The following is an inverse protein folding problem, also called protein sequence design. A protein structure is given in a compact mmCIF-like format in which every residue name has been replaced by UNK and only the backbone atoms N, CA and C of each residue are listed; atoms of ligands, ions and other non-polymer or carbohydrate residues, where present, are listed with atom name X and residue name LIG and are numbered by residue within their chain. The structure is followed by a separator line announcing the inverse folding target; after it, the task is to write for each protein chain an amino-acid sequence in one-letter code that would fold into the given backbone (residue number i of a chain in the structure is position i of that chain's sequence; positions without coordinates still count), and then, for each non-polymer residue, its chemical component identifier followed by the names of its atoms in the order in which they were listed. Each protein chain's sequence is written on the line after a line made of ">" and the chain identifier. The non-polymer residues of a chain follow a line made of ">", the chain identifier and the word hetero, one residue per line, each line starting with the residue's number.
data_IF_959733177919
#
_entry.id   IF_959733177919
#
_cell.length_a   1.000
_cell.length_b   1.000
_cell.length_c   1.000
_cell.angle_alpha   90.00
_cell.angle_beta   90.00
_cell.angle_gamma   90.00
#
_symmetry.space_group_name_H-M   'P 1'
#
loop_
_entity.id
_entity.type
_entity.pdbx_description
1 polymer ?
#
# COMPACT_ATOMS: atom_id res chain seq x y z
N UNK A 1 -12.99 13.42 -24.70
CA UNK A 1 -12.10 11.77 -24.43
C UNK A 1 -11.28 12.19 -23.42
N UNK A 2 -11.74 13.02 -22.17
CA UNK A 2 -12.06 11.59 -20.96
C UNK A 2 -10.87 10.91 -20.95
N UNK A 3 -10.44 10.39 -20.33
CA UNK A 3 -9.40 9.42 -19.88
C UNK A 3 -9.92 9.13 -18.90
N UNK A 4 -10.65 8.14 -18.94
CA UNK A 4 -11.27 7.28 -17.43
C UNK A 4 -10.58 7.03 -16.66
N UNK A 5 -10.75 7.84 -15.39
CA UNK A 5 -10.19 7.22 -13.80
C UNK A 5 -10.78 6.12 -13.99
N UNK A 6 -10.16 5.23 -13.77
CA UNK A 6 -10.73 3.61 -13.77
C UNK A 6 -11.00 3.71 -11.69
N UNK A 7 -11.89 3.64 -11.40
CA UNK A 7 -12.29 3.40 -10.23
C UNK A 7 -11.95 1.27 -10.53
N UNK A 8 -10.80 1.32 -10.02
CA UNK A 8 -10.42 -0.24 -10.02
C UNK A 8 -10.87 -0.90 -8.92
N UNK A 9 -12.04 -1.76 -9.42
CA UNK A 9 -12.85 -2.78 -8.47
C UNK A 9 -11.78 -3.09 -7.18
N UNK A 10 -13.16 -3.06 -6.48
CA UNK A 10 -13.89 -3.84 -5.19
C UNK A 10 -14.24 -3.44 -4.32
N UNK A 11 -16.01 -2.92 -4.57
CA UNK A 11 -16.77 -2.55 -3.04
C UNK A 11 -16.66 -3.88 -2.70
N UNK A 12 -16.22 -4.23 -1.44
CA UNK A 12 -16.23 -5.49 -0.93
C UNK A 12 -16.12 -4.89 0.28
N UNK A 13 -17.06 -4.82 1.56
CA UNK A 13 -16.31 -4.35 2.74
C UNK A 13 -15.11 -5.61 3.34
N UNK A 14 -14.16 -5.08 3.30
CA UNK A 14 -12.73 -6.13 3.60
C UNK A 14 -12.28 -5.74 5.00
N UNK A 15 -13.18 -4.85 5.38
CA UNK A 15 -12.54 -4.35 7.10
C UNK A 15 -13.09 -5.42 8.31
N UNK A 16 -12.04 -5.77 9.02
CA UNK A 16 -12.16 -6.47 10.13
C UNK A 16 -11.83 -5.78 11.39
N UNK A 17 -12.66 -5.72 12.36
CA UNK A 17 -12.24 -4.99 13.91
C UNK A 17 -11.32 -5.86 14.64
N UNK A 18 -10.42 -5.82 15.09
CA UNK A 18 -9.29 -5.97 15.72
C UNK A 18 -9.27 -5.48 17.54
N UNK A 19 -9.56 -6.10 18.02
CA UNK A 19 -9.13 -5.58 19.77
C UNK A 19 -8.17 -5.63 20.44
N UNK A 20 -6.77 -5.33 20.46
CA UNK A 20 -5.48 -5.38 21.21
C UNK A 20 -6.20 -5.41 22.59
N UNK A 21 -5.64 -6.58 23.16
CA UNK A 21 -6.23 -6.69 24.80
C UNK A 21 -4.62 -6.55 25.49
N UNK A 22 -3.64 -6.62 24.63
CA UNK A 22 -2.31 -6.21 25.50
C UNK A 22 -2.06 -4.51 25.54
N UNK A 23 -2.54 -4.00 24.24
CA UNK A 23 -2.33 -2.02 24.43
C UNK A 23 -3.56 -1.64 24.62
N UNK A 24 -5.05 -2.71 24.15
CA UNK A 24 -6.26 -1.34 24.61
C UNK A 24 -6.40 -0.89 23.34
N UNK A 25 -5.78 -0.82 22.13
CA UNK A 25 -5.89 -1.04 20.63
C UNK A 25 -7.07 -1.64 19.87
N UNK A 26 -7.56 -0.39 19.15
CA UNK A 26 -8.90 -0.76 18.58
C UNK A 26 -8.09 -0.58 16.85
N UNK A 27 -7.77 -2.18 16.33
CA UNK A 27 -7.06 -1.56 14.37
C UNK A 27 -8.65 -2.25 13.49
N UNK A 28 -8.45 -2.02 12.48
CA UNK A 28 -9.10 -2.20 11.11
C UNK A 28 -7.69 -2.44 10.60
N UNK A 29 -8.57 -3.95 10.16
CA UNK A 29 -7.38 -4.87 9.11
C UNK A 29 -8.26 -4.81 7.72
N UNK A 30 -7.61 -4.76 6.38
CA UNK A 30 -8.26 -4.75 5.30
C UNK A 30 -7.22 -5.31 4.67
N UNK A 31 -7.68 -5.50 3.73
CA UNK A 31 -6.78 -6.70 2.58
C UNK A 31 -6.88 -5.74 1.02
N UNK A 32 -5.24 -5.15 1.15
CA UNK A 32 -4.72 -3.48 0.35
C UNK A 32 -4.56 -4.78 -1.36
N UNK A 33 -4.38 -6.25 -1.09
CA UNK A 33 -3.96 -6.84 -2.50
C UNK A 33 -4.23 -8.09 -2.41
N UNK A 34 -4.05 -8.70 -3.60
CA UNK A 34 -3.94 -10.17 -3.82
C UNK A 34 -2.78 -10.50 -4.86
N UNK A 35 -2.18 -11.35 -4.43
CA UNK A 35 -0.83 -11.74 -5.77
C UNK A 35 -0.85 -13.24 -6.04
N UNK A 36 -0.32 -13.99 -6.33
CA UNK A 36 0.07 -14.83 -6.72
C UNK A 36 1.97 -15.45 -6.95
N UNK A 37 2.13 -15.85 -6.10
CA UNK A 37 3.59 -15.96 -5.69
C UNK A 37 3.98 -17.62 -6.65
N UNK A 38 4.46 -17.42 -7.76
CA UNK A 38 4.90 -18.62 -8.66
C UNK A 38 6.26 -19.05 -9.03
N UNK A 39 7.26 -18.96 -8.15
CA UNK A 39 8.20 -19.53 -7.95
C UNK A 39 8.75 -20.72 -8.81
N UNK A 40 7.40 -21.45 -9.53
CA UNK A 40 7.39 -23.42 -9.93
C UNK A 40 6.56 -23.69 -10.74
N UNK A 41 7.03 -24.48 -11.70
CA UNK A 41 5.61 -24.22 -12.84
C UNK A 41 4.12 -24.83 -12.76
N UNK A 42 3.94 -25.16 -11.34
CA UNK A 42 2.83 -26.21 -11.00
C UNK A 42 2.16 -25.73 -9.66
N UNK A 43 2.41 -24.87 -9.08
CA UNK A 43 1.84 -24.53 -7.53
C UNK A 43 2.02 -23.14 -7.79
N UNK A 44 0.83 -22.50 -7.96
CA UNK A 44 0.84 -20.81 -7.39
C UNK A 44 0.28 -20.68 -5.89
N UNK A 45 0.94 -20.46 -4.88
CA UNK A 45 0.73 -19.93 -3.65
C UNK A 45 -0.37 -18.27 -3.37
N UNK A 46 -1.30 -18.38 -3.39
CA UNK A 46 -2.13 -17.16 -2.97
C UNK A 46 -1.25 -16.43 -1.89
N UNK A 47 -0.99 -15.03 -2.03
CA UNK A 47 -0.52 -14.27 -1.07
C UNK A 47 -1.43 -13.25 -0.92
N UNK A 48 -1.80 -12.65 0.25
CA UNK A 48 -2.48 -11.42 0.64
C UNK A 48 -2.06 -10.76 1.84
N UNK A 49 -1.82 -9.34 1.27
CA UNK A 49 -1.37 -7.97 1.50
C UNK A 49 -2.59 -7.58 2.57
N UNK A 50 -2.04 -7.68 4.18
CA UNK A 50 -3.06 -7.29 5.29
C UNK A 50 -2.45 -5.39 5.30
N UNK A 51 -3.39 -4.71 5.71
CA UNK A 51 -3.18 -3.23 6.05
C UNK A 51 -3.77 -3.25 7.00
N UNK A 52 -2.95 -2.70 8.51
CA UNK A 52 -3.72 -2.24 9.16
C UNK A 52 -3.63 -0.90 10.05
N UNK A 53 -4.91 -0.54 10.23
CA UNK A 53 -5.43 0.98 10.32
C UNK A 53 -5.61 1.05 11.92
N UNK A 54 -5.67 2.48 12.60
CA UNK A 54 -6.21 2.51 13.83
C UNK A 54 -7.65 2.99 13.59
N UNK A 55 -9.06 1.92 14.41
CA UNK A 55 -9.49 2.45 14.00
C UNK A 55 -10.67 3.67 14.22
N UNK A 56 -9.71 5.07 14.68
CA UNK A 56 -10.53 6.58 15.03
C UNK A 56 -9.36 6.68 13.10
N UNK A 57 -8.85 6.64 12.55
CA UNK A 57 -8.37 6.55 11.47
C UNK A 57 -8.27 5.39 10.05
N UNK A 58 -9.28 5.02 9.77
CA UNK A 58 -9.22 3.47 8.97
C UNK A 58 -8.82 4.23 7.46
N UNK A 59 -8.85 5.26 7.41
CA UNK A 59 -8.20 5.42 5.99
C UNK A 59 -7.02 5.82 5.96
N UNK A 60 -6.03 5.53 7.18
CA UNK A 60 -4.35 5.94 7.03
C UNK A 60 -3.72 4.49 7.90
N UNK A 61 -3.56 3.73 7.01
CA UNK A 61 -3.06 2.96 6.93
C UNK A 61 -1.49 2.81 7.91
N UNK A 62 -1.33 2.07 8.51
CA UNK A 62 0.32 2.78 9.73
C UNK A 62 1.20 1.38 9.70
N UNK A 63 0.07 -0.02 9.21
CA UNK A 63 1.06 -1.19 9.16
C UNK A 63 1.19 -2.22 8.27
N UNK A 64 1.52 -2.95 7.29
CA UNK A 64 1.25 -3.77 7.11
C UNK A 64 1.85 -5.37 7.07
N UNK A 65 1.68 -6.54 6.57
CA UNK A 65 2.07 -7.54 6.57
C UNK A 65 1.30 -8.74 5.06
N UNK A 66 2.24 -9.59 5.06
CA UNK A 66 2.48 -10.54 4.04
C UNK A 66 2.07 -11.41 4.68
N UNK A 67 0.72 -11.81 4.14
CA UNK A 67 0.52 -13.50 4.45
C UNK A 67 0.20 -14.41 3.14
N UNK A 68 0.45 -15.67 3.74
CA UNK A 68 -0.10 -17.00 2.85
C UNK A 68 -1.57 -16.82 3.03
N UNK A 69 -2.25 -17.28 2.11
CA UNK A 69 -3.78 -17.11 1.98
C UNK A 69 -4.56 -16.79 1.15
N UNK A 70 -6.08 -16.80 0.59
CA UNK A 70 -6.82 -16.46 -0.04
C UNK A 70 -8.19 -14.90 0.40
N UNK A 71 -8.62 -15.46 1.53
CA UNK A 71 -9.10 -14.71 2.49
C UNK A 71 -8.75 -14.48 3.79
N UNK A 72 -9.36 -13.03 3.83
CA UNK A 72 -9.48 -12.64 5.49
C UNK A 72 -10.02 -13.51 6.32
N UNK A 73 -11.92 -13.94 5.95
CA UNK A 73 -12.68 -14.74 6.76
C UNK A 73 -12.21 -15.86 7.38
N UNK A 74 -10.88 -15.94 6.94
CA UNK A 74 -10.49 -17.25 7.38
C UNK A 74 -9.56 -17.52 8.61
N UNK A 75 -8.74 -16.52 8.98
CA UNK A 75 -8.17 -15.81 9.87
C UNK A 75 -8.66 -15.39 11.14
N UNK A 76 -7.81 -16.18 12.64
CA UNK A 76 -8.83 -16.11 13.73
C UNK A 76 -7.72 -14.17 13.83
N UNK A 77 -8.62 -14.05 14.76
CA UNK A 77 -8.28 -12.70 15.78
C UNK A 77 -6.67 -12.58 16.34
N UNK A 78 -6.42 -13.72 17.01
CA UNK A 78 -4.97 -14.11 16.92
C UNK A 78 -4.51 -14.16 16.03
N UNK A 79 -4.42 -15.17 15.18
CA UNK A 79 -3.32 -14.75 13.72
C UNK A 79 -3.07 -13.50 12.95
N UNK A 80 -4.31 -12.48 13.42
CA UNK A 80 -4.28 -11.50 12.70
C UNK A 80 -3.65 -10.46 13.78
N UNK A 81 -4.27 -10.52 14.96
CA UNK A 81 -2.66 -9.87 16.15
C UNK A 81 -1.65 -10.26 16.33
N UNK A 82 -1.23 -11.78 15.60
CA UNK A 82 -0.04 -12.45 15.36
C UNK A 82 1.16 -11.45 14.46
N UNK A 83 -0.14 -11.29 12.72
CA UNK A 83 0.66 -10.55 11.91
C UNK A 83 0.63 -9.03 12.41
N UNK A 84 -0.26 -8.56 12.66
CA UNK A 84 0.14 -7.10 13.48
C UNK A 84 0.93 -7.21 14.15
N UNK A 85 1.75 -7.88 15.16
CA UNK A 85 2.61 -7.40 15.72
C UNK A 85 4.05 -7.73 14.99
N UNK A 86 4.12 -8.64 13.88
CA UNK A 86 5.56 -8.67 12.98
C UNK A 86 5.32 -7.74 11.22
N UNK A 87 4.23 -7.36 11.71
CA UNK A 87 3.85 -6.11 10.17
C UNK A 87 5.02 -5.43 10.04
N UNK A 88 5.33 -4.91 9.18
CA UNK A 88 6.31 -3.89 8.65
C UNK A 88 5.55 -2.39 9.06
N UNK A 89 6.15 -1.38 9.17
CA UNK A 89 5.45 0.51 8.87
C UNK A 89 5.03 0.15 7.13
N UNK A 90 3.53 0.75 7.31
CA UNK A 90 3.35 0.85 6.27
C UNK A 90 4.34 2.20 5.34
N UNK A 91 4.70 2.23 4.27
CA UNK A 91 5.61 3.22 3.62
C UNK A 91 5.02 3.05 2.25
N UNK A 92 3.61 3.84 2.24
CA UNK A 92 3.53 4.66 0.67
C UNK A 92 4.70 4.54 -0.35
N UNK A 93 4.74 3.86 -1.67
CA UNK A 93 6.12 4.00 -2.31
C UNK A 93 6.27 5.52 -2.40
N UNK A 94 7.06 6.09 -2.19
CA UNK A 94 7.32 7.48 -1.90
C UNK A 94 7.06 7.89 -4.10
N UNK A 95 5.74 8.05 -4.31
CA UNK A 95 5.37 8.37 -5.65
C UNK A 95 6.33 9.16 -6.53
N UNK A 96 7.24 8.84 -7.22
CA UNK A 96 8.65 9.45 -7.67
C UNK A 96 7.69 10.68 -8.11
N UNK A 97 8.34 11.84 -7.62
CA UNK A 97 8.52 12.99 -7.92
C UNK A 97 9.05 13.19 -9.61
N UNK A 98 8.22 12.95 -10.86
CA UNK A 98 8.57 13.47 -12.36
C UNK A 98 7.85 14.72 -11.49
N UNK A 99 8.29 15.47 -10.65
CA UNK A 99 8.47 17.57 -11.10
C UNK A 99 8.84 17.32 -12.46
N UNK A 100 8.04 17.65 -13.24
CA UNK A 100 8.37 18.26 -14.31
C UNK A 100 9.43 19.79 -14.18
N UNK A 101 10.24 19.66 -14.43
CA UNK A 101 11.11 21.01 -14.53
C UNK A 101 13.01 20.76 -14.59
N UNK A 102 13.19 21.27 -15.65
CA UNK A 102 14.56 21.96 -15.89
C UNK A 102 14.61 22.21 -17.38
N UNK A 103 13.79 22.96 -18.30
CA UNK A 103 13.65 23.83 -19.09
C UNK A 103 14.44 25.25 -18.62
N UNK A 104 16.21 24.90 -18.97
CA UNK A 104 16.85 26.25 -18.77
C UNK A 104 17.93 26.11 -19.27
N UNK A 105 17.80 26.35 -21.21
CA UNK A 105 18.79 26.94 -22.03
C UNK A 105 18.16 27.89 -22.81
N UNK A 106 17.92 29.03 -22.23
CA UNK A 106 18.22 30.51 -23.21
C UNK A 106 19.05 31.22 -22.15
N UNK A 107 19.97 31.65 -23.17
CA UNK A 107 20.64 32.54 -22.21
C UNK A 107 22.11 32.52 -21.83
N UNK A 108 22.97 32.60 -22.70
CA UNK A 108 24.25 33.30 -22.79
C UNK A 108 24.78 33.47 -24.20
N UNK A 109 25.44 34.75 -24.56
CA UNK A 109 25.19 36.31 -25.30
C UNK A 109 25.71 36.17 -26.37
N UNK A 110 25.15 36.83 -27.00
CA UNK A 110 25.66 37.69 -28.10
C UNK A 110 25.84 38.76 -28.01
N UNK A 111 26.99 38.59 -27.53
CA UNK A 111 27.83 39.67 -28.28
C UNK A 111 28.77 40.94 -27.63
N UNK A 112 29.66 40.97 -27.74
CA UNK A 112 30.94 42.14 -26.84
C UNK A 112 32.11 41.91 -27.83
N UNK A 113 32.11 42.99 -28.91
CA UNK A 113 33.50 43.58 -29.44
C UNK A 113 33.68 44.31 -28.54
N UNK A 114 35.19 44.16 -28.95
CA UNK A 114 36.06 45.66 -28.50
C UNK A 114 37.45 44.91 -27.76
N UNK A 115 39.02 45.15 -28.60
CA UNK A 115 39.34 45.75 -29.21
C UNK A 115 40.78 45.35 -29.55
#
# INVERSE_FOLDING_TARGET
>A
MEGQEEPDATDQPKDRILHDEETGSHWVVSVAGRSASGILPLRTVPLMELVFADSEAPDHPLRRALRYGADLAGLTDDELLGSLRESDPYSTPMREKQETGKEARRRNDRGARKS
#
